data_IF_721260910942
#
_entry.id   IF_721260910942
#
_cell.length_a   1.000
_cell.length_b   1.000
_cell.length_c   1.000
_cell.angle_alpha   90.00
_cell.angle_beta   90.00
_cell.angle_gamma   90.00
#
_symmetry.space_group_name_H-M   'P 1'
#
loop_
_entity.id
_entity.type
_entity.pdbx_description
1 polymer ?
#
# COMPACT_ATOMS: atom_id res chain seq x y z
N UNK A 1 -23.43 17.00 -8.45
CA UNK A 1 -23.01 17.41 -6.77
C UNK A 1 -21.91 16.45 -6.54
N UNK A 2 -20.64 16.46 -5.97
CA UNK A 2 -20.30 15.41 -5.85
C UNK A 2 -20.26 14.48 -4.33
N UNK A 3 -20.41 13.12 -4.37
CA UNK A 3 -20.54 13.09 -3.25
C UNK A 3 -19.84 13.30 -2.14
N UNK A 4 -20.83 13.81 -1.51
CA UNK A 4 -20.19 14.47 0.34
C UNK A 4 -20.39 12.87 0.71
N UNK A 5 -19.31 12.71 1.22
CA UNK A 5 -18.67 11.73 2.10
C UNK A 5 -17.87 12.00 3.30
N UNK A 6 -17.98 12.02 4.31
CA UNK A 6 -17.43 11.96 5.99
C UNK A 6 -17.66 11.01 6.95
N UNK A 7 -16.44 10.97 7.53
CA UNK A 7 -16.23 9.83 8.43
C UNK A 7 -15.10 10.62 9.11
N UNK A 8 -15.36 10.28 10.75
CA UNK A 8 -13.93 10.80 11.59
C UNK A 8 -12.92 10.06 11.71
N UNK A 9 -13.30 8.62 11.02
CA UNK A 9 -11.85 8.15 11.28
C UNK A 9 -10.35 8.07 10.09
N UNK A 10 -11.17 9.09 8.78
CA UNK A 10 -10.81 8.94 7.78
C UNK A 10 -10.79 10.58 7.01
N UNK A 11 -9.74 11.15 6.20
CA UNK A 11 -9.60 12.46 5.41
C UNK A 11 -9.99 12.07 4.50
N UNK A 12 -11.03 12.52 3.79
CA UNK A 12 -11.42 12.34 2.57
C UNK A 12 -11.50 13.48 1.41
N UNK A 13 -10.89 12.94 0.35
CA UNK A 13 -10.48 13.99 -1.00
C UNK A 13 -11.26 13.33 -1.75
N UNK A 14 -11.97 14.05 -2.39
CA UNK A 14 -12.32 13.76 -3.83
C UNK A 14 -12.19 15.17 -4.68
N UNK A 15 -11.42 14.28 -6.25
CA UNK A 15 -10.93 14.85 -7.13
C UNK A 15 -12.14 14.62 -7.84
N UNK A 16 -11.79 15.87 -9.21
CA UNK A 16 -12.92 16.51 -10.17
C UNK A 16 -12.52 15.57 -11.30
N UNK A 17 -11.47 14.63 -11.31
CA UNK A 17 -11.78 13.49 -12.58
C UNK A 17 -10.36 13.04 -12.28
N UNK A 18 -9.49 12.13 -13.31
CA UNK A 18 -8.36 11.34 -13.08
C UNK A 18 -7.34 11.79 -13.07
N UNK A 19 -6.62 13.01 -14.33
CA UNK A 19 -5.87 13.57 -14.00
C UNK A 19 -5.24 14.22 -12.99
N UNK A 20 -6.00 15.08 -12.23
CA UNK A 20 -6.06 15.95 -11.00
C UNK A 20 -6.40 15.10 -9.87
N UNK A 21 -6.73 13.90 -9.76
CA UNK A 21 -6.36 12.68 -9.05
C UNK A 21 -4.93 12.40 -9.19
N UNK A 22 -4.43 11.95 -9.80
CA UNK A 22 -2.95 11.77 -10.34
C UNK A 22 -2.39 12.78 -9.67
N UNK A 23 -2.27 13.81 -10.43
CA UNK A 23 -1.11 14.60 -10.28
C UNK A 23 -1.00 15.28 -8.43
N UNK A 24 -2.89 15.49 -8.28
CA UNK A 24 -2.86 15.59 -6.57
C UNK A 24 -1.96 14.64 -5.63
N UNK A 25 -1.95 13.38 -5.56
CA UNK A 25 -1.65 12.25 -5.53
C UNK A 25 0.24 12.22 -5.12
N UNK A 26 0.35 12.37 -5.70
CA UNK A 26 2.12 12.52 -7.09
C UNK A 26 2.73 13.30 -5.92
N UNK A 27 1.83 14.44 -6.45
CA UNK A 27 2.37 15.88 -5.39
C UNK A 27 2.63 15.74 -3.85
N UNK A 28 1.89 15.08 -3.43
CA UNK A 28 1.41 14.84 -1.87
C UNK A 28 2.75 13.64 -1.42
N UNK A 29 2.94 12.75 -2.63
CA UNK A 29 3.77 11.83 -1.80
C UNK A 29 4.81 12.43 -2.05
N UNK A 30 5.27 13.01 -3.31
CA UNK A 30 6.83 13.70 -3.19
C UNK A 30 6.76 15.13 -2.39
N UNK A 31 5.91 15.71 -1.77
CA UNK A 31 5.98 16.74 0.21
C UNK A 31 6.36 15.80 0.84
N UNK A 32 5.72 14.59 1.24
CA UNK A 32 5.56 14.05 2.20
C UNK A 32 7.25 13.27 2.19
N UNK A 33 7.65 12.90 1.12
CA UNK A 33 8.93 12.04 0.64
C UNK A 33 10.44 13.25 1.37
N UNK A 34 10.06 14.25 0.48
CA UNK A 34 10.70 15.65 0.30
C UNK A 34 10.73 16.01 1.83
N UNK A 35 10.17 16.38 2.98
CA UNK A 35 9.95 16.72 4.45
C UNK A 35 11.00 15.52 5.25
N UNK A 36 10.38 14.33 4.93
CA UNK A 36 11.21 13.50 5.73
C UNK A 36 12.87 13.26 5.31
N UNK A 37 13.17 13.30 4.31
CA UNK A 37 14.52 14.12 3.67
C UNK A 37 15.30 14.56 4.34
N UNK A 38 14.87 16.42 4.33
CA UNK A 38 14.83 17.01 4.61
C UNK A 38 14.67 16.90 6.00
N UNK A 39 14.30 16.76 7.38
CA UNK A 39 14.15 15.89 8.48
C UNK A 39 15.02 15.63 8.96
N UNK A 40 15.62 14.30 8.25
CA UNK A 40 15.77 12.95 9.08
C UNK A 40 16.88 12.35 8.00
N UNK A 41 17.14 13.20 6.79
CA UNK A 41 18.18 12.80 5.32
C UNK A 41 17.92 11.97 4.35
N UNK A 42 16.65 10.82 5.20
CA UNK A 42 16.44 10.14 4.60
C UNK A 42 14.89 9.80 4.26
N UNK A 43 13.81 9.19 3.16
CA UNK A 43 12.35 8.36 3.47
C UNK A 43 12.46 7.29 2.99
N UNK A 44 11.00 6.81 3.17
CA UNK A 44 11.09 5.23 2.88
C UNK A 44 9.68 5.44 2.57
N UNK A 45 9.56 4.85 1.38
CA UNK A 45 7.97 4.46 1.07
C UNK A 45 7.38 3.05 0.71
N UNK A 46 6.07 2.96 0.65
CA UNK A 46 5.87 1.33 0.72
C UNK A 46 4.46 1.56 -0.58
N UNK A 47 4.66 0.55 -1.52
CA UNK A 47 3.46 0.85 -2.31
C UNK A 47 2.85 -0.30 -2.77
N UNK A 48 1.33 -0.20 -2.77
CA UNK A 48 0.60 -1.10 -3.62
C UNK A 48 1.01 -1.42 -5.22
N UNK A 49 0.48 -2.86 -5.73
CA UNK A 49 0.31 -2.82 -6.81
C UNK A 49 -1.08 -3.02 -7.59
N UNK A 50 -1.70 -3.17 -8.66
CA UNK A 50 -2.47 -3.20 -9.36
C UNK A 50 -2.54 -1.74 -10.28
N UNK A 51 -3.36 -1.90 -11.56
CA UNK A 51 -3.47 -0.90 -12.26
C UNK A 51 -3.66 0.32 -12.25
N UNK A 52 -5.00 0.40 -10.61
CA UNK A 52 -5.08 1.67 -10.49
C UNK A 52 -3.95 2.74 -10.31
N UNK A 53 -2.82 2.37 -9.22
CA UNK A 53 -1.68 3.12 -8.63
C UNK A 53 -0.05 3.76 -10.00
N UNK A 54 -0.76 2.79 -10.89
CA UNK A 54 0.32 2.98 -12.00
C UNK A 54 0.52 4.04 -12.51
N UNK A 55 -0.28 4.67 -12.78
CA UNK A 55 0.09 6.37 -13.32
C UNK A 55 0.68 7.49 -12.47
N UNK A 56 0.23 6.96 -11.54
CA UNK A 56 0.22 7.68 -10.11
C UNK A 56 2.03 7.62 -9.69
N UNK A 57 2.54 6.45 -10.14
CA UNK A 57 4.17 5.87 -9.86
C UNK A 57 4.89 6.93 -10.99
N UNK A 58 4.45 6.58 -12.14
CA UNK A 58 5.04 7.49 -13.06
C UNK A 58 4.92 8.90 -13.13
N UNK A 59 4.01 9.44 -12.76
CA UNK A 59 3.93 10.53 -12.30
C UNK A 59 4.29 11.53 -11.39
N UNK A 60 4.95 10.56 -10.04
CA UNK A 60 6.03 10.76 -9.05
C UNK A 60 6.90 10.93 -9.48
N UNK A 61 7.53 9.99 -10.29
CA UNK A 61 8.59 9.79 -10.41
C UNK A 61 9.14 10.99 -11.93
N UNK A 62 8.72 11.96 -12.37
CA UNK A 62 8.77 13.04 -12.69
C UNK A 62 8.68 14.50 -11.91
N UNK A 63 8.73 14.16 -10.35
CA UNK A 63 8.81 15.17 -9.72
C UNK A 63 10.11 15.30 -8.90
N UNK A 64 10.47 16.58 -8.53
CA UNK A 64 12.05 16.69 -8.16
C UNK A 64 11.90 16.24 -6.31
N UNK A 65 12.28 15.27 -6.55
CA UNK A 65 12.63 14.18 -5.25
C UNK A 65 13.75 13.56 -5.30
N UNK A 66 15.01 13.80 -4.14
CA UNK A 66 16.46 13.03 -3.77
C UNK A 66 16.17 11.49 -3.57
N UNK A 67 15.74 11.09 -5.10
CA UNK A 67 15.94 9.36 -5.05
C UNK A 67 16.69 8.78 -4.61
N UNK A 68 18.25 9.01 -4.26
CA UNK A 68 18.79 8.79 -3.75
C UNK A 68 18.72 8.36 -2.38
N UNK A 69 18.55 9.24 -1.69
CA UNK A 69 17.92 9.09 -0.31
C UNK A 69 16.46 8.60 -0.01
N UNK A 70 15.84 7.95 -1.18
CA UNK A 70 14.86 6.98 -0.89
C UNK A 70 14.61 5.64 -1.00
N UNK A 71 13.93 4.81 0.21
CA UNK A 71 14.42 3.21 -0.21
C UNK A 71 12.77 3.19 -0.50
N UNK A 72 12.09 2.61 -1.63
CA UNK A 72 11.13 2.28 -2.07
C UNK A 72 11.05 0.76 -1.63
N UNK A 73 9.98 0.17 -1.39
CA UNK A 73 9.31 -1.07 -0.94
C UNK A 73 8.11 -1.26 -1.31
N UNK A 74 7.32 -2.25 -0.73
CA UNK A 74 5.72 -3.25 -0.98
C UNK A 74 5.14 -3.01 0.16
N UNK A 75 3.52 -2.75 0.19
CA UNK A 75 2.50 -2.64 0.93
C UNK A 75 2.50 -4.65 1.09
N UNK A 76 2.06 -5.02 -0.07
CA UNK A 76 1.99 -6.66 -0.26
C UNK A 76 2.89 -7.10 -1.59
N UNK A 77 3.03 -8.54 -1.68
CA UNK A 77 3.05 -9.02 -2.77
C UNK A 77 3.19 -10.56 -3.07
N UNK A 78 2.59 -10.82 -4.56
CA UNK A 78 2.22 -12.40 -4.61
C UNK A 78 3.71 -12.81 -4.61
N UNK A 79 3.29 -14.25 -4.37
CA UNK A 79 4.67 -15.10 -4.13
C UNK A 79 5.14 -15.83 -5.62
N UNK A 80 6.01 -14.68 -6.07
CA UNK A 80 6.00 -14.64 -6.98
C UNK A 80 7.73 -14.33 -7.83
N UNK A 81 8.61 -14.20 -8.91
CA UNK A 81 9.80 -13.83 -8.83
C UNK A 81 9.37 -12.12 -9.65
N UNK A 82 10.30 -11.31 -8.82
CA UNK A 82 10.52 -9.91 -9.03
C UNK A 82 10.00 -9.83 -10.80
N UNK A 83 10.96 -10.52 -11.44
CA UNK A 83 10.65 -10.59 -12.60
C UNK A 83 9.13 -10.83 -13.42
N UNK A 84 8.46 -11.42 -12.89
CA UNK A 84 6.70 -11.95 -13.44
C UNK A 84 5.86 -10.61 -13.52
N UNK A 85 5.55 -10.38 -14.90
CA UNK A 85 4.40 -9.35 -14.97
C UNK A 85 3.12 -8.82 -13.87
N UNK A 86 3.19 -9.99 -13.32
CA UNK A 86 1.65 -9.87 -12.25
C UNK A 86 2.48 -9.56 -10.98
N UNK A 87 3.73 -9.60 -10.74
CA UNK A 87 4.45 -9.12 -9.44
C UNK A 87 4.28 -7.57 -9.36
N UNK A 88 4.36 -7.21 -8.03
CA UNK A 88 4.25 -6.05 -7.76
C UNK A 88 5.38 -5.14 -7.78
N UNK A 89 6.43 -5.93 -7.59
CA UNK A 89 8.05 -4.84 -7.68
C UNK A 89 8.22 -5.36 -9.72
N UNK A 90 7.32 -5.84 -10.15
CA UNK A 90 7.79 -5.37 -11.96
C UNK A 90 7.41 -4.27 -11.77
N UNK A 91 5.18 -3.77 -11.57
CA UNK A 91 4.90 -3.16 -11.61
C UNK A 91 5.77 -1.47 -11.12
N UNK A 92 6.26 -1.60 -9.87
CA UNK A 92 7.15 -0.52 -9.40
C UNK A 92 7.92 -0.05 -10.34
N UNK A 93 9.10 -1.09 -10.38
CA UNK A 93 10.07 -1.15 -10.97
C UNK A 93 9.86 -0.11 -12.50
N UNK A 94 8.40 -0.87 -13.37
CA UNK A 94 8.08 -0.48 -14.73
C UNK A 94 7.94 1.08 -14.86
N UNK A 95 6.78 1.61 -13.13
CA UNK A 95 6.29 2.96 -13.32
C UNK A 95 6.79 4.08 -12.48
N UNK A 96 7.91 3.81 -11.66
CA UNK A 96 8.41 4.38 -10.82
C UNK A 96 10.00 4.35 -11.39
N UNK A 97 10.91 3.20 -11.00
CA UNK A 97 11.59 3.23 -10.21
C UNK A 97 12.91 3.30 -11.77
N UNK A 98 12.53 3.01 -13.41
CA UNK A 98 13.01 3.24 -14.22
C UNK A 98 13.65 4.77 -14.62
N UNK A 99 12.72 5.49 -14.00
CA UNK A 99 12.97 7.23 -13.23
C UNK A 99 13.49 7.84 -12.58
N UNK A 100 13.15 7.33 -11.32
CA UNK A 100 13.36 7.82 -10.09
C UNK A 100 14.72 7.01 -10.27
N UNK A 101 16.11 7.55 -10.46
CA UNK A 101 17.13 7.52 -10.81
C UNK A 101 17.69 7.10 -9.07
N UNK A 102 18.70 6.10 -8.83
CA UNK A 102 19.22 6.58 -7.48
C UNK A 102 18.65 5.76 -6.10
N UNK A 103 16.80 5.74 -6.60
CA UNK A 103 16.26 4.87 -5.65
C UNK A 103 16.53 3.73 -5.03
N UNK A 104 16.48 3.58 -4.05
CA UNK A 104 17.09 1.86 -3.41
C UNK A 104 15.65 1.46 -3.74
N UNK A 105 15.38 0.36 -4.03
CA UNK A 105 14.50 -0.85 -4.25
C UNK A 105 14.56 -1.61 -3.44
N UNK A 106 13.84 -2.46 -2.79
CA UNK A 106 14.44 -3.27 -1.78
C UNK A 106 12.72 -4.51 -1.94
N UNK A 107 12.74 -5.62 -2.57
CA UNK A 107 11.59 -6.51 -3.05
C UNK A 107 11.10 -7.02 -1.83
N UNK A 108 9.86 -7.43 -1.35
CA UNK A 108 9.47 -8.56 -0.94
C UNK A 108 9.72 -10.19 -0.88
N UNK A 109 10.09 -10.49 -2.54
CA UNK A 109 10.26 -11.68 -2.94
C UNK A 109 11.88 -11.84 -3.23
N UNK A 110 12.29 -12.70 -3.11
CA UNK A 110 13.52 -13.11 -3.09
C UNK A 110 13.86 -14.45 -4.27
N UNK A 111 14.42 -13.99 -5.12
CA UNK A 111 15.28 -15.63 -6.28
C UNK A 111 15.60 -16.33 -5.88
N UNK A 112 14.84 -17.36 -5.75
CA UNK A 112 15.66 -18.56 -5.18
C UNK A 112 15.64 -18.91 -3.32
N UNK A 113 14.49 -18.08 -2.54
CA UNK A 113 14.77 -18.13 -1.69
C UNK A 113 13.02 -18.63 -1.28
N UNK A 114 12.45 -19.12 0.11
CA UNK A 114 11.56 -19.77 0.12
C UNK A 114 10.49 -18.92 0.82
N UNK A 115 9.02 -18.36 0.88
CA UNK A 115 8.23 -17.71 1.17
C UNK A 115 8.55 -17.75 2.79
N UNK A 116 9.17 -18.32 3.88
CA UNK A 116 9.40 -18.26 5.07
C UNK A 116 10.79 -17.54 5.37
N UNK A 117 11.72 -17.23 4.44
CA UNK A 117 12.94 -16.84 4.02
C UNK A 117 12.76 -15.44 3.76
N UNK A 118 11.46 -14.85 3.09
CA UNK A 118 11.92 -14.08 2.38
C UNK A 118 10.64 -13.17 2.89
N UNK A 119 9.88 -13.41 3.73
CA UNK A 119 8.82 -12.84 5.36
C UNK A 119 10.08 -12.62 6.84
N UNK A 120 10.75 -13.56 6.69
CA UNK A 120 12.26 -12.89 7.94
C UNK A 120 12.73 -11.73 7.08
N UNK A 121 13.46 -11.90 5.99
CA UNK A 121 14.22 -10.92 5.44
C UNK A 121 13.81 -9.44 4.91
N UNK A 122 11.80 -9.39 4.92
CA UNK A 122 11.28 -7.84 5.12
C UNK A 122 11.19 -7.33 6.05
N UNK A 123 11.11 -8.41 7.40
CA UNK A 123 10.92 -8.49 8.72
C UNK A 123 12.02 -7.47 8.94
N UNK A 124 13.50 -8.25 8.38
CA UNK A 124 14.71 -8.06 9.15
C UNK A 124 14.96 -6.11 8.95
N UNK A 125 14.87 -6.20 7.81
CA UNK A 125 15.13 -5.21 6.44
C UNK A 125 14.10 -3.78 6.96
N UNK A 126 12.26 -4.36 7.47
CA UNK A 126 11.59 -2.83 8.15
C UNK A 126 11.95 -2.88 9.31
N UNK A 127 12.97 -3.71 9.98
CA UNK A 127 13.41 -3.03 11.57
C UNK A 127 14.93 -2.56 11.39
N UNK A 128 15.41 -2.53 9.96
CA UNK A 128 17.03 -1.89 10.27
C UNK A 128 16.50 -0.02 9.49
N UNK A 129 15.29 -0.54 8.88
CA UNK A 129 14.86 0.73 8.04
C UNK A 129 14.22 2.11 8.47
N UNK A 130 14.23 3.11 8.22
CA UNK A 130 13.51 4.16 8.77
C UNK A 130 11.69 3.96 9.03
N UNK A 131 11.33 4.68 9.78
CA UNK A 131 9.56 4.23 9.73
C UNK A 131 9.09 4.77 8.53
N UNK A 132 8.25 4.48 7.99
CA UNK A 132 7.69 4.37 6.85
C UNK A 132 7.06 6.14 6.29
N UNK A 133 7.77 6.87 5.66
CA UNK A 133 7.13 8.08 5.14
C UNK A 133 5.90 8.33 4.80
N UNK A 134 5.46 7.31 3.97
CA UNK A 134 4.26 6.80 3.61
C UNK A 134 4.02 5.32 2.97
N UNK A 135 2.83 4.79 3.59
CA UNK A 135 2.42 3.80 2.41
C UNK A 135 1.07 4.21 1.73
N UNK A 136 1.63 3.58 0.53
CA UNK A 136 -0.28 3.62 -0.56
C UNK A 136 -0.71 2.72 -0.66
N UNK A 137 -2.03 2.86 -0.62
CA UNK A 137 -2.95 1.19 -0.21
C UNK A 137 -3.52 1.25 -1.55
N UNK A 138 -4.20 -0.04 -2.26
CA UNK A 138 -5.33 -0.05 -2.97
C UNK A 138 -6.88 -0.67 -1.68
N UNK A 139 -8.10 -0.99 -2.48
CA UNK A 139 -8.82 -1.73 -1.61
C UNK A 139 -9.43 -2.82 -2.84
N UNK A 140 -9.83 -3.69 -2.76
CA UNK A 140 -10.50 -4.63 -3.58
C UNK A 140 -11.82 -4.59 -3.30
N UNK A 141 -12.88 -5.33 -4.52
CA UNK A 141 -14.26 -5.13 -3.82
C UNK A 141 -15.04 -5.65 -2.74
N UNK A 142 -13.82 -6.61 -2.23
CA UNK A 142 -14.25 -7.18 -0.95
C UNK A 142 -13.62 -6.65 0.19
N UNK A 143 -13.65 -5.27 -0.19
CA UNK A 143 -12.76 -4.50 1.34
C UNK A 143 -11.35 -4.86 1.55
N UNK A 144 -10.94 -6.12 0.61
CA UNK A 144 -9.29 -6.46 1.09
C UNK A 144 -8.82 -4.86 1.14
N UNK A 145 -7.49 -4.99 1.66
CA UNK A 145 -5.96 -3.77 1.63
C UNK A 145 -4.77 -4.77 1.52
N UNK A 146 -3.98 -4.43 0.94
CA UNK A 146 -2.52 -5.16 0.98
C UNK A 146 -2.78 -6.54 0.43
N UNK A 147 -2.17 -7.23 1.07
CA UNK A 147 -3.44 -8.83 0.58
C UNK A 147 -3.52 -9.66 2.44
N UNK A 148 -4.17 -8.39 3.09
CA UNK A 148 -5.05 -8.99 4.03
C UNK A 148 -6.24 -8.95 3.52
N UNK A 149 -7.00 -10.36 2.99
CA UNK A 149 -8.05 -10.92 2.41
C UNK A 149 -8.97 -11.54 3.43
N UNK A 150 -10.59 -10.83 3.45
CA UNK A 150 -11.48 -11.78 4.22
C UNK A 150 -12.07 -12.96 3.78
N UNK A 151 -11.79 -14.03 4.85
CA UNK A 151 -12.09 -15.14 5.43
C UNK A 151 -10.56 -15.90 4.32
N UNK A 152 -9.63 -15.56 4.48
CA UNK A 152 -8.51 -15.90 4.29
C UNK A 152 -8.03 -16.89 5.55
N UNK A 153 -7.18 -17.79 4.95
CA UNK A 153 -7.16 -18.87 6.55
C UNK A 153 -5.86 -18.15 7.43
N UNK A 154 -5.17 -17.55 7.13
CA UNK A 154 -4.42 -16.45 7.97
C UNK A 154 -4.84 -15.27 8.17
N UNK A 155 -6.05 -15.11 8.10
CA UNK A 155 -5.96 -13.61 8.49
C UNK A 155 -6.06 -12.83 9.37
N UNK A 156 -6.65 -13.80 11.00
CA UNK A 156 -6.34 -13.44 12.53
C UNK A 156 -4.76 -13.39 12.54
N UNK A 157 -4.20 -14.29 12.27
CA UNK A 157 -3.27 -14.12 12.78
C UNK A 157 -2.27 -13.14 12.12
N UNK A 158 -2.09 -12.79 10.91
CA UNK A 158 -1.69 -11.76 10.04
C UNK A 158 -2.00 -10.29 11.09
N UNK A 159 -3.22 -10.08 11.26
CA UNK A 159 -3.82 -8.94 12.07
C UNK A 159 -3.46 -8.69 13.25
N UNK A 160 -3.15 -9.74 14.26
CA UNK A 160 -2.61 -10.23 15.24
C UNK A 160 -0.77 -10.03 15.53
N UNK A 161 -0.08 -9.95 14.32
CA UNK A 161 1.00 -10.03 13.84
C UNK A 161 1.64 -9.24 14.97
N UNK A 162 2.75 -8.93 15.56
CA UNK A 162 4.24 -8.23 15.96
C UNK A 162 5.00 -7.99 15.40
N UNK A 163 5.39 -8.47 14.28
CA UNK A 163 6.20 -8.09 12.83
C UNK A 163 5.49 -7.90 11.79
N UNK A 164 6.01 -6.61 11.25
CA UNK A 164 5.81 -5.44 10.28
C UNK A 164 4.68 -6.56 8.95
N UNK A 165 5.69 -7.58 8.94
CA UNK A 165 5.40 -8.29 7.52
C UNK A 165 4.85 -9.83 8.02
N UNK A 166 3.75 -10.39 7.14
CA UNK A 166 3.38 -12.03 7.36
C UNK A 166 2.92 -12.35 6.25
N UNK A 167 3.71 -13.62 6.15
CA UNK A 167 2.75 -15.01 5.03
C UNK A 167 1.27 -15.11 4.67
N UNK A 168 0.71 -15.26 4.09
CA UNK A 168 -0.99 -15.33 3.93
C UNK A 168 -1.27 -16.19 3.00
N UNK A 169 -2.07 -17.56 3.26
CA UNK A 169 -2.57 -17.81 1.73
C UNK A 169 -4.40 -17.56 2.17
N UNK A 170 -4.07 -16.99 0.71
CA UNK A 170 -5.46 -16.48 0.37
C UNK A 170 -6.57 -17.42 -0.41
N UNK A 171 -6.14 -18.50 -0.65
CA UNK A 171 -6.35 -19.99 -1.25
C UNK A 171 -8.39 -19.80 -0.80
N UNK A 172 -8.71 -19.59 -2.16
CA UNK A 172 -10.59 -19.59 -2.24
C UNK A 172 -10.90 -18.11 -1.82
N UNK A 173 -10.08 -17.05 -1.64
CA UNK A 173 -10.51 -15.96 -1.75
C UNK A 173 -10.63 -15.55 -3.00
N UNK A 174 -11.60 -14.78 -3.32
CA UNK A 174 -11.76 -14.56 -4.83
C UNK A 174 -11.28 -13.45 -5.35
N UNK A 175 -10.49 -12.24 -4.05
CA UNK A 175 -9.94 -11.58 -4.44
C UNK A 175 -8.17 -11.72 -4.78
N UNK A 176 -8.20 -12.76 -4.58
CA UNK A 176 -6.43 -13.33 -4.58
C UNK A 176 -6.11 -14.14 -6.06
N UNK A 177 -7.53 -14.24 -6.61
CA UNK A 177 -7.56 -14.94 -8.35
C UNK A 177 -6.66 -15.93 -8.08
N UNK A 178 -5.53 -16.02 -9.01
CA UNK A 178 -4.77 -17.49 -9.48
C UNK A 178 -3.10 -16.88 -8.58
N UNK A 179 -3.03 -16.25 -7.41
CA UNK A 179 -2.51 -15.68 -6.70
C UNK A 179 -2.36 -15.74 -5.51
N UNK A 180 -2.74 -17.23 -4.89
CA UNK A 180 -3.60 -17.04 -3.07
C UNK A 180 -1.85 -17.10 -2.32
N UNK A 181 -0.88 -17.08 -2.62
CA UNK A 181 0.17 -17.18 -1.80
C UNK A 181 0.88 -15.80 -1.63
N UNK A 182 0.83 -15.04 -0.28
CA UNK A 182 1.09 -13.37 -0.37
C UNK A 182 2.17 -13.34 0.98
N UNK A 183 2.97 -12.14 0.61
CA UNK A 183 3.43 -11.36 1.43
C UNK A 183 2.83 -10.17 1.77
N UNK A 184 2.34 -9.64 3.20
CA UNK A 184 1.57 -8.67 3.02
C UNK A 184 2.02 -8.03 4.47
N UNK A 185 1.89 -6.44 4.38
CA UNK A 185 2.23 -5.58 5.34
C UNK A 185 1.35 -5.99 6.69
N UNK A 186 1.16 -5.91 7.79
CA UNK A 186 0.52 -6.38 8.61
C UNK A 186 -0.23 -5.05 9.06
N UNK A 187 -1.43 -4.94 10.03
CA UNK A 187 -1.38 -3.90 11.18
C UNK A 187 -0.38 -3.07 11.97
N UNK A 188 0.75 -3.92 12.24
CA UNK A 188 1.59 -3.76 13.08
C UNK A 188 2.98 -2.73 12.30
N UNK A 189 3.13 -3.34 11.14
CA UNK A 189 3.67 -2.89 9.85
C UNK A 189 3.23 -1.09 9.63
N UNK A 190 2.01 -0.89 9.32
CA UNK A 190 1.17 0.03 9.30
C UNK A 190 1.50 1.04 10.08
N UNK A 191 1.23 0.88 11.31
CA UNK A 191 1.31 1.83 12.76
C UNK A 191 2.25 3.01 12.76
N UNK A 192 3.96 1.99 12.40
CA UNK A 192 4.66 2.86 12.06
C UNK A 192 5.02 4.30 10.97
N UNK A 193 4.03 4.16 10.43
CA UNK A 193 3.69 4.84 9.33
C UNK A 193 3.47 6.05 9.30
N UNK A 194 3.76 7.61 8.88
CA UNK A 194 3.64 9.02 9.18
C UNK A 194 2.49 8.88 8.72
N UNK A 195 2.22 8.58 7.05
CA UNK A 195 0.93 8.87 6.42
C UNK A 195 0.82 8.21 5.43
N UNK A 196 -0.57 7.48 5.64
CA UNK A 196 -2.04 6.52 5.02
C UNK A 196 -2.32 6.59 3.70
N UNK A 197 -1.73 6.61 2.66
CA UNK A 197 -2.98 6.54 1.62
C UNK A 197 -3.85 5.73 1.48
N UNK A 198 -5.21 5.78 0.59
CA UNK A 198 -6.07 5.19 -0.09
C UNK A 198 -6.07 5.27 -1.54
N UNK A 199 -5.82 4.63 -2.16
CA UNK A 199 -5.81 5.32 -3.51
C UNK A 199 -7.26 4.47 -4.22
N UNK A 200 -8.41 4.90 -4.35
CA UNK A 200 -9.36 4.76 -4.49
C UNK A 200 -9.87 5.01 -6.11
N UNK A 201 -10.39 4.41 -6.87
CA UNK A 201 -11.38 4.90 -8.19
C UNK A 201 -12.57 4.36 -8.33
N UNK A 202 -13.64 4.89 -8.69
CA UNK A 202 -14.59 4.25 -9.07
C UNK A 202 -16.01 4.29 -8.11
N UNK A 203 -17.23 4.81 -8.44
CA UNK A 203 -18.46 4.22 -7.42
C UNK A 203 -18.30 2.97 -6.92
N UNK A 204 -18.44 1.95 -7.27
CA UNK A 204 -18.26 0.99 -6.47
C UNK A 204 -17.27 0.75 -5.73
N UNK A 205 -15.83 1.20 -5.31
CA UNK A 205 -15.30 0.89 -4.16
C UNK A 205 -15.51 2.01 -3.33
N UNK A 206 -15.56 3.16 -3.66
CA UNK A 206 -16.52 4.30 -2.81
C UNK A 206 -17.90 3.37 -2.14
N UNK A 207 -18.57 2.72 -2.52
CA UNK A 207 -20.11 1.94 -1.90
C UNK A 207 -19.00 0.79 -0.99
N UNK A 208 -18.25 0.09 -1.54
CA UNK A 208 -17.44 -0.62 -0.64
C UNK A 208 -16.83 0.10 0.48
N UNK A 209 -16.15 0.90 0.78
CA UNK A 209 -15.61 1.67 1.61
C UNK A 209 -16.32 2.41 2.55
N UNK A 210 -17.81 2.68 2.22
CA UNK A 210 -18.79 2.92 3.38
C UNK A 210 -19.53 2.38 3.91
N UNK A 211 -19.84 0.39 3.03
CA UNK A 211 -19.90 -0.56 3.69
C UNK A 211 -18.99 -1.04 4.90
N UNK A 212 -17.88 -0.57 4.48
CA UNK A 212 -17.16 -1.05 5.80
C UNK A 212 -16.55 -0.17 6.48
N UNK A 213 -17.12 0.95 7.22
CA UNK A 213 -17.44 2.10 7.73
C UNK A 213 -18.33 1.96 8.83
N UNK A 214 -19.46 1.41 8.49
CA UNK A 214 -20.74 1.29 9.15
C UNK A 214 -20.80 -0.35 9.34
N UNK A 215 -20.16 -1.23 8.56
CA UNK A 215 -20.16 -2.74 9.53
C UNK A 215 -19.07 -2.32 10.53
N UNK A 216 -17.71 -1.57 10.64
CA UNK A 216 -17.07 -1.75 11.80
C UNK A 216 -16.61 -3.02 12.35
N UNK A 217 -16.80 -4.25 11.15
CA UNK A 217 -15.95 -5.45 11.04
C UNK A 217 -14.82 -6.01 10.55
N UNK A 218 -13.50 -5.55 10.96
CA UNK A 218 -12.32 -5.66 10.19
C UNK A 218 -12.06 -7.45 9.51
N UNK A 219 -12.79 -8.06 9.72
CA UNK A 219 -12.59 -9.37 9.30
C UNK A 219 -13.32 -9.61 8.58
N UNK A 220 -14.80 -8.77 7.91
CA UNK A 220 -15.15 -8.81 6.98
C UNK A 220 -14.57 -7.84 5.48
N UNK A 221 -14.18 -6.52 6.54
CA UNK A 221 -13.70 -5.23 5.43
C UNK A 221 -12.08 -5.12 6.07
N UNK A 222 -11.18 -6.09 6.28
CA UNK A 222 -9.82 -5.63 6.23
C UNK A 222 -9.20 -4.46 6.27
N UNK A 223 -9.57 -4.14 5.11
CA UNK A 223 -9.47 -1.86 5.07
C UNK A 223 -9.24 -1.35 6.44
N UNK A 224 -10.56 -2.00 7.30
CA UNK A 224 -10.68 -1.14 8.54
C UNK A 224 -9.18 -1.28 9.34
N UNK A 225 -8.66 -1.98 8.92
CA UNK A 225 -7.23 -2.33 9.92
C UNK A 225 -6.34 -1.15 9.48
N UNK A 226 -6.37 -0.53 8.49
CA UNK A 226 -5.74 0.58 8.05
C UNK A 226 -6.69 2.05 8.25
N UNK A 227 -7.85 1.77 8.35
CA UNK A 227 -8.78 3.04 9.29
C UNK A 227 -8.03 3.44 10.44
N UNK A 228 -8.59 1.97 11.32
CA UNK A 228 -8.66 2.14 12.88
C UNK A 228 -7.80 2.01 13.25
N UNK A 229 -6.33 2.35 12.71
CA UNK A 229 -5.30 2.25 13.58
C UNK A 229 -4.65 3.95 14.14
N UNK A 230 -4.39 4.08 15.51
CA UNK A 230 -3.70 5.13 15.91
C UNK A 230 -2.58 6.06 15.14
N UNK A 231 -2.34 7.05 15.36
CA UNK A 231 -1.69 7.76 14.74
C UNK A 231 -2.21 8.69 13.77
N UNK A 232 -1.61 8.64 12.38
CA UNK A 232 -2.13 9.47 11.55
C UNK A 232 -3.06 9.01 10.42
N UNK A 233 -4.50 10.03 10.54
CA UNK A 233 -6.16 9.25 9.51
C UNK A 233 -5.28 9.24 7.97
N UNK A 234 -5.58 8.05 7.72
CA UNK A 234 -6.34 7.33 6.24
C UNK A 234 -6.59 8.28 5.95
N UNK A 235 -6.14 8.54 4.85
CA UNK A 235 -6.07 9.65 3.60
C UNK A 235 -6.54 8.80 2.61
N UNK A 236 -8.10 9.38 2.33
CA UNK A 236 -8.23 8.60 0.59
C UNK A 236 -8.76 9.27 -0.52
N UNK A 237 -8.05 9.04 -1.32
CA UNK A 237 -8.08 10.09 -2.05
C UNK A 237 -9.20 9.70 -3.22
N UNK A 238 -10.03 10.04 -3.74
CA UNK A 238 -11.22 9.16 -4.88
C UNK A 238 -11.26 10.25 -6.03
N UNK A 239 -11.45 9.31 -6.94
CA UNK A 239 -12.08 10.30 -8.36
C UNK A 239 -12.82 8.99 -8.92
N UNK A 240 -14.05 9.50 -9.78
CA UNK A 240 -15.09 7.97 -10.49
C UNK A 240 -13.79 7.52 -11.48
#
# INVERSE_FOLDING_TARGET
MSPTFHDDRIEFINHGDADGWIEAVAAEMAQTLNHDINEVGRARILLSGGTTPAPIYQALAELDVHWDRVEVSLADERWLSPQDRDSNAWLVRENLLKRAEGAHFDPLVRIGKPLPECVYTANLQAQHSQPPSLVALGMGNDGHTASLFPGSKDLARALESTLPYAALDATGCPGANQWPLRITLTPHGLRQCRQRLLLLRGKQKLQVLRQALDSNDAQQYPILNAINLEGARLRVHWAD
#
